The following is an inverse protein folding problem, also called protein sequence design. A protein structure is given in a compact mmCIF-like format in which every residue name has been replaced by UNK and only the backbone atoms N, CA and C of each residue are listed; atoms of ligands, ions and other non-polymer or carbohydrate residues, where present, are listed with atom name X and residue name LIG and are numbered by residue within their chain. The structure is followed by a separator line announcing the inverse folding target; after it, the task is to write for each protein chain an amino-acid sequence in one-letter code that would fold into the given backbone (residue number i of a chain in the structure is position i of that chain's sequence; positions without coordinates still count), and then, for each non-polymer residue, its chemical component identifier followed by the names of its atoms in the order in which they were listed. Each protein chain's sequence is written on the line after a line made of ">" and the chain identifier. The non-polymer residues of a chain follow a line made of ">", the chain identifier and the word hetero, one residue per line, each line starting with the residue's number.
data_IF_364582941055
#
_entry.id   IF_364582941055
#
_cell.length_a   1.000
_cell.length_b   1.000
_cell.length_c   1.000
_cell.angle_alpha   90.00
_cell.angle_beta   90.00
_cell.angle_gamma   90.00
#
_symmetry.space_group_name_H-M   'P 1'
#
loop_
_entity.id
_entity.type
_entity.pdbx_description
1 polymer ?
#
# COMPACT_ATOMS: atom_id res chain seq x y z
N UNK A 1 -40.91 -6.13 14.69
CA UNK A 1 -40.82 -5.20 13.32
C UNK A 1 -39.50 -4.75 13.24
N UNK A 2 -38.84 -3.90 14.33
CA UNK A 2 -37.70 -3.30 13.94
C UNK A 2 -36.65 -4.34 13.83
N UNK A 3 -36.17 -5.94 13.76
CA UNK A 3 -35.23 -6.74 13.82
C UNK A 3 -34.92 -6.90 12.79
N UNK A 4 -36.16 -6.89 11.46
CA UNK A 4 -36.38 -7.42 10.22
C UNK A 4 -35.75 -6.05 9.07
N UNK A 5 -35.24 -5.21 9.63
CA UNK A 5 -35.13 -3.78 9.15
C UNK A 5 -33.39 -4.05 9.06
N UNK A 6 -32.77 -4.57 9.72
CA UNK A 6 -31.46 -4.20 10.32
C UNK A 6 -30.35 -5.12 9.37
N UNK A 7 -31.44 -6.47 9.65
CA UNK A 7 -30.44 -7.64 8.19
C UNK A 7 -30.62 -7.84 6.86
N UNK A 8 -31.59 -6.64 6.52
CA UNK A 8 -32.37 -6.21 4.69
C UNK A 8 -30.91 -5.26 4.96
N UNK A 9 -30.77 -4.24 5.56
CA UNK A 9 -29.83 -2.93 5.54
C UNK A 9 -28.18 -3.32 5.62
N UNK A 10 -28.12 -4.54 6.55
CA UNK A 10 -26.57 -5.10 6.42
C UNK A 10 -26.57 -6.12 5.07
N UNK A 11 -27.47 -6.87 4.12
CA UNK A 11 -27.53 -7.21 3.29
C UNK A 11 -27.70 -6.42 1.86
N UNK A 12 -27.64 -5.25 1.62
CA UNK A 12 -27.21 -4.08 1.30
C UNK A 12 -25.80 -3.54 1.02
N UNK A 13 -24.97 -3.87 1.91
CA UNK A 13 -23.70 -3.75 1.81
C UNK A 13 -22.51 -4.17 0.80
N UNK A 14 -22.70 -3.19 -0.12
CA UNK A 14 -21.30 -3.08 -1.46
C UNK A 14 -21.16 -4.82 -2.11
N UNK A 15 -22.00 -5.72 -2.56
CA UNK A 15 -21.77 -6.76 -3.28
C UNK A 15 -21.12 -5.96 -4.70
N UNK A 16 -20.53 -6.51 -5.07
CA UNK A 16 -19.25 -6.38 -6.12
C UNK A 16 -20.30 -6.50 -7.25
N UNK A 17 -20.18 -5.72 -8.31
CA UNK A 17 -21.77 -5.74 -9.30
C UNK A 17 -23.05 -5.01 -9.01
N UNK A 18 -23.26 -4.50 -7.58
CA UNK A 18 -24.43 -4.40 -6.99
C UNK A 18 -24.55 -3.01 -7.86
N UNK A 19 -25.81 -2.14 -7.86
CA UNK A 19 -25.97 -0.76 -8.31
C UNK A 19 -25.22 0.69 -7.37
N UNK A 20 -25.44 0.08 -6.37
CA UNK A 20 -24.46 1.03 -5.14
C UNK A 20 -23.36 0.68 -5.24
N UNK A 21 -23.17 -0.11 -5.64
CA UNK A 21 -21.49 -0.62 -5.68
C UNK A 21 -20.74 -0.19 -6.99
N UNK A 22 -21.36 0.01 -7.68
CA UNK A 22 -21.20 0.92 -9.07
C UNK A 22 -21.11 2.37 -9.10
N UNK A 23 -22.37 2.50 -8.13
CA UNK A 23 -22.33 4.54 -8.11
C UNK A 23 -21.04 4.88 -7.40
N UNK A 24 -20.85 4.25 -6.20
CA UNK A 24 -19.51 4.47 -5.23
C UNK A 24 -18.60 4.03 -5.91
N UNK A 25 -18.44 2.97 -7.14
CA UNK A 25 -17.11 2.89 -7.70
C UNK A 25 -16.63 4.07 -8.72
N UNK A 26 -17.92 4.12 -9.03
CA UNK A 26 -17.68 5.71 -10.43
C UNK A 26 -17.37 6.43 -9.53
N UNK A 27 -17.78 7.20 -8.19
CA UNK A 27 -17.02 8.57 -7.57
C UNK A 27 -15.54 8.14 -6.90
N UNK A 28 -15.22 7.10 -7.02
CA UNK A 28 -13.96 6.67 -6.40
C UNK A 28 -13.19 7.11 -7.90
N UNK A 29 -13.79 6.27 -8.52
CA UNK A 29 -12.56 6.31 -10.02
C UNK A 29 -12.57 7.46 -10.63
N UNK A 30 -13.27 8.42 -10.22
CA UNK A 30 -13.22 9.73 -10.94
C UNK A 30 -13.56 11.00 -10.23
N UNK A 31 -13.53 10.66 -8.60
CA UNK A 31 -13.60 12.00 -8.14
C UNK A 31 -11.85 11.51 -6.96
N UNK A 32 -11.79 12.76 -6.70
CA UNK A 32 -10.61 12.66 -5.68
C UNK A 32 -10.55 11.86 -4.39
N UNK A 33 -12.54 10.95 -4.13
CA UNK A 33 -12.79 10.22 -3.05
C UNK A 33 -12.05 8.97 -3.09
N UNK A 34 -11.38 8.54 -4.43
CA UNK A 34 -10.46 6.97 -4.47
C UNK A 34 -9.08 7.50 -3.81
N UNK A 35 -8.90 8.89 -3.80
CA UNK A 35 -7.05 9.10 -2.88
C UNK A 35 -7.30 9.74 -2.05
N UNK A 36 -8.86 9.97 -1.21
CA UNK A 36 -9.07 10.56 -0.02
C UNK A 36 -9.09 8.83 0.83
N UNK A 37 -9.87 7.66 0.13
CA UNK A 37 -9.64 6.58 0.94
C UNK A 37 -8.67 5.84 0.68
N UNK A 38 -7.59 6.19 -0.18
CA UNK A 38 -6.46 5.58 -0.15
C UNK A 38 -5.11 6.27 0.75
N UNK A 39 -5.44 7.15 1.43
CA UNK A 39 -5.17 8.60 2.38
C UNK A 39 -5.23 7.79 3.35
N UNK A 40 -6.71 7.44 3.71
CA UNK A 40 -7.22 6.92 5.19
C UNK A 40 -6.62 5.61 5.23
N UNK A 41 -6.29 4.60 4.50
CA UNK A 41 -5.61 3.39 4.63
C UNK A 41 -4.08 3.31 4.54
N UNK A 42 -3.63 4.10 4.12
CA UNK A 42 -1.87 4.65 4.09
C UNK A 42 -2.14 5.25 6.13
N UNK A 43 -2.92 6.39 6.58
CA UNK A 43 -2.61 6.82 7.62
C UNK A 43 -2.98 5.03 8.43
N UNK A 44 -4.30 4.58 8.65
CA UNK A 44 -4.45 3.63 9.14
C UNK A 44 -3.14 2.39 8.97
N UNK A 45 -2.48 2.36 8.36
CA UNK A 45 -1.42 1.58 8.70
C UNK A 45 -0.45 2.25 9.59
N UNK A 46 -0.23 3.12 9.52
CA UNK A 46 0.69 4.25 9.82
C UNK A 46 0.44 4.22 11.93
N UNK A 47 -1.36 4.41 11.69
CA UNK A 47 -1.25 3.91 13.05
C UNK A 47 -1.65 2.52 14.07
N UNK A 48 -1.72 1.68 12.86
CA UNK A 48 -1.74 0.69 13.63
C UNK A 48 -0.32 -0.09 14.01
N UNK A 49 0.23 -0.01 12.49
CA UNK A 49 1.82 -0.23 12.81
C UNK A 49 2.70 1.03 13.43
N UNK A 50 3.83 0.72 14.49
CA UNK A 50 4.87 1.50 14.87
C UNK A 50 5.90 1.55 13.68
N UNK A 51 6.65 2.94 13.81
CA UNK A 51 7.20 3.33 12.71
C UNK A 51 8.36 1.65 12.71
N UNK A 52 8.28 1.17 11.20
CA UNK A 52 9.09 0.09 10.62
C UNK A 52 8.39 -1.26 10.89
N UNK A 53 6.90 -1.33 11.45
CA UNK A 53 6.11 -2.39 11.37
C UNK A 53 5.11 -2.82 10.00
N UNK A 54 5.01 -3.86 10.23
CA UNK A 54 3.95 -4.47 8.74
C UNK A 54 3.04 -5.54 9.25
N UNK A 55 2.32 -5.86 8.56
CA UNK A 55 1.56 -7.04 8.71
C UNK A 55 2.36 -8.04 7.77
N UNK A 56 3.52 -8.27 7.59
CA UNK A 56 4.24 -8.63 6.73
C UNK A 56 5.91 -8.99 7.23
N UNK A 57 6.34 -9.77 6.99
CA UNK A 57 7.54 -10.20 7.50
C UNK A 57 8.70 -8.91 6.66
N UNK A 58 8.96 -7.51 7.40
CA UNK A 58 10.26 -6.97 7.21
C UNK A 58 11.70 -7.46 7.49
N UNK A 59 11.83 -8.37 6.92
CA UNK A 59 13.18 -8.73 6.78
C UNK A 59 13.69 -8.87 5.34
N UNK A 60 14.65 -8.22 5.64
CA UNK A 60 16.30 -7.65 4.56
C UNK A 60 16.48 -9.60 4.33
N UNK A 61 16.20 -9.82 2.85
CA UNK A 61 16.60 -10.89 2.49
C UNK A 61 17.68 -10.92 1.82
N UNK A 62 19.12 -11.90 1.97
CA UNK A 62 20.18 -11.99 0.65
C UNK A 62 19.83 -13.01 -0.04
N UNK A 63 19.83 -13.20 -1.52
CA UNK A 63 19.97 -13.72 -2.51
C UNK A 63 21.35 -13.51 -3.19
N UNK A 64 22.51 -15.02 -3.45
CA UNK A 64 23.52 -14.54 -3.49
C UNK A 64 24.22 -13.01 -3.28
N UNK A 65 24.29 -12.07 -3.99
CA UNK A 65 25.13 -10.74 -3.66
C UNK A 65 24.12 -9.57 -3.36
N UNK A 66 22.60 -9.73 -3.83
CA UNK A 66 21.59 -9.12 -3.85
C UNK A 66 21.41 -8.98 -2.41
N UNK A 67 20.97 -7.87 -1.87
CA UNK A 67 20.07 -7.85 -0.50
C UNK A 67 19.00 -7.12 -1.15
N UNK A 68 17.59 -7.64 -0.83
CA UNK A 68 16.34 -7.19 -1.03
C UNK A 68 16.00 -6.88 0.59
N UNK A 69 15.19 -5.35 0.57
CA UNK A 69 14.81 -5.15 1.86
C UNK A 69 13.35 -4.71 1.29
N UNK A 70 12.90 -4.99 1.90
CA UNK A 70 11.25 -4.68 1.79
C UNK A 70 10.59 -3.64 2.84
N UNK A 71 10.10 -2.58 1.67
CA UNK A 71 10.11 -1.20 2.36
C UNK A 71 8.06 -1.22 2.51
N UNK A 72 7.14 -1.07 3.65
CA UNK A 72 6.14 -1.38 3.91
C UNK A 72 5.41 0.10 3.43
N UNK A 73 4.48 -0.04 2.41
CA UNK A 73 4.10 1.70 2.08
C UNK A 73 2.65 1.05 2.91
N UNK A 74 1.77 0.42 2.64
CA UNK A 74 0.80 -0.09 3.02
C UNK A 74 0.15 -1.05 3.74
N UNK A 75 -0.71 -1.76 4.58
CA UNK A 75 -1.37 -2.79 5.29
C UNK A 75 -0.66 -4.25 4.10
N UNK A 76 -1.16 -3.77 3.00
CA UNK A 76 -0.96 -4.83 1.51
C UNK A 76 -0.11 -4.49 0.66
N UNK A 77 0.49 -3.42 0.66
CA UNK A 77 1.48 -3.31 -0.55
C UNK A 77 2.93 -2.89 -0.23
N UNK A 78 4.09 -3.62 -0.21
CA UNK A 78 5.66 -3.23 -0.18
C UNK A 78 6.32 -2.66 -1.70
N UNK A 79 7.32 -1.49 -1.20
CA UNK A 79 8.01 -1.39 -2.10
C UNK A 79 9.58 -2.01 -2.03
N UNK A 80 9.82 -2.83 -2.95
CA UNK A 80 11.84 -3.33 -2.60
C UNK A 80 12.90 -2.71 -2.98
N UNK A 81 13.62 -2.28 -1.99
CA UNK A 81 15.08 -1.79 -2.16
C UNK A 81 15.79 -2.75 -2.43
N UNK A 82 16.34 -3.19 -3.98
CA UNK A 82 17.43 -4.09 -3.65
C UNK A 82 18.38 -3.58 -4.67
N UNK A 83 19.87 -4.07 -3.98
CA UNK A 83 21.12 -3.13 -4.09
C UNK A 83 22.10 -4.84 -3.85
N UNK A 84 23.10 -4.74 -4.96
CA UNK A 84 23.84 -5.45 -5.22
C UNK A 84 25.36 -4.87 -4.71
N UNK A 85 25.25 -3.87 -3.93
CA UNK A 85 26.16 -2.98 -3.29
C UNK A 85 26.87 -1.76 -3.96
N UNK A 86 26.47 -1.96 -5.12
CA UNK A 86 27.15 -0.60 -6.15
C UNK A 86 26.11 -0.05 -7.05
N UNK A 87 25.03 -0.69 -7.18
CA UNK A 87 23.59 -0.65 -8.05
C UNK A 87 22.54 -0.68 -6.84
N UNK A 88 21.62 0.50 -6.91
CA UNK A 88 20.24 0.16 -6.13
C UNK A 88 19.18 0.41 -6.68
N UNK A 89 18.16 -0.17 -6.82
CA UNK A 89 16.95 -0.09 -7.54
C UNK A 89 15.65 -0.36 -6.70
N UNK A 90 14.92 0.63 -6.47
CA UNK A 90 13.76 1.09 -5.86
C UNK A 90 12.18 0.15 -6.78
N UNK A 91 11.73 -0.88 -6.29
CA UNK A 91 10.81 -1.34 -7.00
C UNK A 91 9.26 -1.38 -6.14
N UNK A 92 8.38 -0.89 -7.29
CA UNK A 92 7.16 -0.47 -7.07
C UNK A 92 7.02 0.66 -5.70
N UNK A 93 7.42 1.91 -5.89
CA UNK A 93 7.06 2.85 -4.68
C UNK A 93 5.75 3.43 -4.75
N UNK A 94 4.61 2.95 -4.72
CA UNK A 94 3.60 3.14 -4.58
C UNK A 94 3.06 4.64 -3.91
N UNK A 95 3.81 4.72 -2.60
CA UNK A 95 3.62 6.10 -1.62
C UNK A 95 5.48 6.28 -1.51
N UNK A 96 5.93 7.22 -2.06
CA UNK A 96 6.85 8.09 -1.85
C UNK A 96 7.36 8.29 -0.30
N UNK A 97 6.56 8.11 0.58
CA UNK A 97 6.85 8.90 1.91
C UNK A 97 7.77 7.71 2.39
N UNK A 98 7.44 6.58 2.71
CA UNK A 98 7.73 5.47 3.33
C UNK A 98 9.34 5.17 2.86
N UNK A 99 9.49 5.53 1.26
CA UNK A 99 10.49 4.78 0.55
C UNK A 99 11.63 5.63 0.94
N UNK A 100 11.31 7.36 0.89
CA UNK A 100 12.44 8.32 0.69
C UNK A 100 12.97 8.48 2.48
N UNK A 101 11.82 7.91 3.23
CA UNK A 101 12.64 7.90 4.83
C UNK A 101 13.37 6.80 5.07
N UNK A 102 12.84 5.77 4.04
CA UNK A 102 14.07 4.25 4.42
C UNK A 102 15.25 5.06 3.59
N UNK A 103 15.38 5.74 2.21
CA UNK A 103 16.56 5.80 1.79
C UNK A 103 17.01 6.78 2.38
N UNK A 104 16.72 7.90 3.10
CA UNK A 104 17.60 9.10 3.81
C UNK A 104 18.16 8.51 4.70
N UNK A 105 17.48 7.83 5.46
CA UNK A 105 17.61 6.66 6.57
C UNK A 105 19.12 6.14 6.70
N UNK A 106 19.50 5.73 5.75
CA UNK A 106 20.21 4.59 5.30
C UNK A 106 21.33 5.40 4.24
N UNK A 107 21.18 6.85 3.99
CA UNK A 107 21.82 7.80 3.12
C UNK A 107 22.08 6.64 1.14
N UNK A 108 20.98 6.18 1.12
CA UNK A 108 21.08 5.71 -0.34
C UNK A 108 20.23 6.56 -1.14
N UNK A 109 21.16 6.66 -2.57
CA UNK A 109 20.70 7.44 -3.56
C UNK A 109 20.14 5.83 -4.55
N UNK A 110 19.37 6.63 -5.30
CA UNK A 110 18.87 4.85 -6.08
C UNK A 110 19.11 5.03 -7.37
N UNK A 111 19.49 4.22 -8.34
CA UNK A 111 20.52 4.56 -9.72
C UNK A 111 19.32 4.41 -10.72
N UNK A 112 18.12 3.76 -10.38
CA UNK A 112 16.72 2.93 -11.20
C UNK A 112 15.60 2.89 -10.27
N UNK A 113 14.46 3.42 -10.61
CA UNK A 113 13.17 2.59 -10.64
C UNK A 113 12.63 1.95 -11.05
N UNK A 114 12.12 0.51 -10.85
CA UNK A 114 11.44 -0.02 -11.80
C UNK A 114 9.97 0.07 -11.50
N UNK A 115 9.04 0.03 -12.74
CA UNK A 115 7.22 0.05 -12.00
C UNK A 115 6.92 -1.08 -12.45
N UNK A 116 6.74 -2.39 -11.59
CA UNK A 116 6.33 -3.79 -12.36
C UNK A 116 4.45 -3.72 -12.80
N UNK A 117 3.92 -2.57 -11.67
CA UNK A 117 2.31 -2.59 -12.19
C UNK A 117 1.90 -1.35 -11.65
N UNK A 118 0.87 -0.93 -11.98
CA UNK A 118 0.16 0.35 -11.97
C UNK A 118 -0.56 -0.03 -10.26
N UNK A 119 -0.19 0.95 -9.20
CA UNK A 119 -0.65 1.17 -7.97
C UNK A 119 -2.27 1.77 -8.00
#
# INVERSE_FOLDING_TARGET
>A
MLHFQDEILTKMTTQEGGCLFQIGYWFYTRTCLGYIYHRRDVNKAREKYGEGESHSVIQTKTYNDLKITPVPMSLDNLAYVITDGKTTVVIDPGDPEPVNEYLEKNNIIPDAVLVTHKH
#
